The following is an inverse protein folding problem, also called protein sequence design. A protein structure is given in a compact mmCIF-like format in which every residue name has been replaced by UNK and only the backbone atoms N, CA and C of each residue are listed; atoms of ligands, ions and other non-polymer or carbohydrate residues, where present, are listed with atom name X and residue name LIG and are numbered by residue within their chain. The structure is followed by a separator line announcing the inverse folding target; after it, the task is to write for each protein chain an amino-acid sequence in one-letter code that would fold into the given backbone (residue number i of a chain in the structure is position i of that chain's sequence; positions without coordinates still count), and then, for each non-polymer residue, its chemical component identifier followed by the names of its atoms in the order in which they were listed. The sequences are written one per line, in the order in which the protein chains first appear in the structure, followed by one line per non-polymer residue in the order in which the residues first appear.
data_IF_473511720037
#
_entry.id   IF_473511720037
#
_cell.length_a   1.000
_cell.length_b   1.000
_cell.length_c   1.000
_cell.angle_alpha   90.00
_cell.angle_beta   90.00
_cell.angle_gamma   90.00
#
_symmetry.space_group_name_H-M   'P 1'
#
loop_
_entity.id
_entity.type
_entity.pdbx_description
1 polymer ?
#
# COMPACT_ATOMS: atom_id res chain seq x y z
N UNK A 1 -43.19 -11.79 47.81
CA UNK A 1 -42.55 -10.87 46.95
C UNK A 1 -41.25 -12.00 46.36
N UNK A 2 -40.38 -12.49 47.32
CA UNK A 2 -39.48 -13.41 46.96
C UNK A 2 -39.58 -14.16 46.10
N UNK A 3 -40.79 -15.50 46.86
CA UNK A 3 -40.67 -16.72 46.32
C UNK A 3 -41.41 -16.29 45.20
N UNK A 4 -41.69 -15.32 44.57
CA UNK A 4 -42.94 -15.37 43.07
C UNK A 4 -41.54 -15.46 42.33
N UNK A 5 -41.05 -14.24 42.86
CA UNK A 5 -39.74 -14.23 42.09
C UNK A 5 -38.62 -15.12 41.63
N UNK A 6 -38.27 -15.71 42.45
CA UNK A 6 -37.37 -17.31 42.37
C UNK A 6 -37.98 -18.37 41.53
N UNK A 7 -39.62 -18.73 41.71
CA UNK A 7 -40.66 -18.85 40.45
C UNK A 7 -40.72 -18.98 39.40
N UNK A 8 -40.50 -17.36 39.07
CA UNK A 8 -40.26 -16.95 37.58
C UNK A 8 -38.88 -16.97 36.88
N UNK A 9 -38.26 -17.03 37.82
CA UNK A 9 -36.42 -16.97 37.55
C UNK A 9 -36.18 -18.63 36.95
N UNK A 10 -36.55 -19.37 37.37
CA UNK A 10 -36.52 -20.78 37.57
C UNK A 10 -37.52 -21.22 36.10
N UNK A 11 -38.72 -20.60 35.69
CA UNK A 11 -39.37 -21.10 34.57
C UNK A 11 -39.12 -19.99 33.68
N UNK A 12 -38.82 -19.03 33.39
CA UNK A 12 -37.45 -18.13 32.44
C UNK A 12 -36.38 -18.96 31.73
N UNK A 13 -35.94 -19.77 32.48
CA UNK A 13 -34.80 -20.62 32.33
C UNK A 13 -34.87 -21.98 31.28
N UNK A 14 -35.52 -22.54 31.26
CA UNK A 14 -36.01 -23.75 31.25
C UNK A 14 -36.49 -23.87 28.94
N UNK A 15 -37.03 -22.53 28.82
CA UNK A 15 -37.28 -21.90 27.43
C UNK A 15 -36.49 -20.71 27.35
N UNK A 16 -34.66 -20.86 27.44
CA UNK A 16 -34.07 -19.79 27.16
C UNK A 16 -33.29 -20.25 25.81
N UNK A 17 -33.83 -18.94 24.98
CA UNK A 17 -33.75 -19.12 23.37
C UNK A 17 -32.99 -17.48 23.08
N UNK A 18 -32.11 -17.34 22.32
CA UNK A 18 -31.54 -16.34 21.61
C UNK A 18 -31.12 -16.42 20.34
N UNK A 19 -30.60 -15.41 19.85
CA UNK A 19 -30.16 -14.45 18.39
C UNK A 19 -29.15 -13.66 18.33
N UNK A 20 -28.35 -14.04 18.10
CA UNK A 20 -27.47 -12.80 18.03
C UNK A 20 -26.73 -12.72 16.43
N UNK A 21 -27.32 -11.64 15.94
CA UNK A 21 -27.01 -11.54 14.25
C UNK A 21 -25.97 -10.54 14.46
N UNK A 22 -24.70 -10.49 14.81
CA UNK A 22 -24.06 -9.51 15.55
C UNK A 22 -24.10 -9.39 16.82
N UNK A 23 -23.47 -8.54 17.24
CA UNK A 23 -22.73 -8.26 19.12
C UNK A 23 -22.44 -6.85 19.09
N UNK A 24 -23.48 -6.23 18.29
CA UNK A 24 -23.36 -4.38 18.46
C UNK A 24 -24.16 -3.88 19.77
N UNK A 25 -24.53 -4.66 20.26
CA UNK A 25 -25.20 -4.74 21.87
C UNK A 25 -25.76 -5.74 22.67
N UNK A 26 -24.81 -6.57 22.33
CA UNK A 26 -25.12 -7.51 23.13
C UNK A 26 -24.42 -7.57 24.37
N UNK A 27 -25.03 -8.05 25.80
CA UNK A 27 -24.27 -8.40 26.85
C UNK A 27 -24.03 -9.25 26.86
N UNK A 28 -22.13 -9.33 26.78
CA UNK A 28 -21.81 -10.65 27.10
C UNK A 28 -20.67 -10.33 28.14
N UNK A 29 -20.40 -11.45 28.50
CA UNK A 29 -19.55 -11.37 29.34
C UNK A 29 -18.23 -11.89 28.78
N UNK A 30 -17.04 -10.75 29.04
CA UNK A 30 -16.07 -10.67 28.28
C UNK A 30 -15.05 -10.77 29.27
N UNK A 31 -14.22 -11.66 29.07
CA UNK A 31 -12.62 -11.88 29.75
C UNK A 31 -11.48 -12.30 28.87
N UNK A 32 -10.47 -11.47 29.20
CA UNK A 32 -9.08 -11.75 28.33
C UNK A 32 -8.68 -10.91 27.06
N UNK A 33 -8.74 -11.22 26.13
CA UNK A 33 -8.59 -10.67 24.65
C UNK A 33 -10.58 -10.50 24.24
N UNK A 34 -11.22 -10.95 24.41
CA UNK A 34 -12.57 -10.71 24.02
C UNK A 34 -12.82 -9.27 23.88
N UNK A 35 -13.24 -8.86 22.97
CA UNK A 35 -13.84 -7.88 22.61
C UNK A 35 -14.97 -7.77 21.35
N UNK A 36 -15.25 -6.64 22.04
CA UNK A 36 -16.89 -6.33 20.91
C UNK A 36 -16.40 -5.25 19.58
N UNK A 37 -16.13 -5.63 18.22
CA UNK A 37 -15.48 -4.70 17.64
C UNK A 37 -16.80 -3.54 17.02
N UNK A 38 -16.74 -2.33 16.74
CA UNK A 38 -17.25 -1.17 16.46
C UNK A 38 -18.70 -1.91 15.14
N UNK A 39 -18.07 -2.69 14.38
CA UNK A 39 -18.78 -3.36 13.64
C UNK A 39 -19.90 -4.20 13.59
N UNK A 40 -19.76 -4.96 15.13
CA UNK A 40 -20.44 -6.32 15.55
C UNK A 40 -19.70 -7.30 15.76
N UNK A 41 -18.87 -7.75 15.30
CA UNK A 41 -17.89 -8.63 15.56
C UNK A 41 -17.76 -9.19 16.89
N UNK A 42 -17.92 -10.55 17.45
CA UNK A 42 -17.03 -10.85 18.91
C UNK A 42 -15.68 -11.35 18.19
N UNK A 43 -14.87 -10.60 18.56
CA UNK A 43 -13.25 -10.90 18.66
C UNK A 43 -13.33 -11.84 19.51
N UNK A 44 -12.13 -13.17 18.87
CA UNK A 44 -12.17 -13.95 20.29
C UNK A 44 -10.71 -13.34 20.69
N UNK A 45 -9.73 -13.54 19.74
CA UNK A 45 -8.40 -13.00 19.93
C UNK A 45 -8.07 -12.31 18.78
N UNK A 46 -6.77 -11.88 19.00
CA UNK A 46 -5.98 -11.42 18.17
C UNK A 46 -4.48 -11.12 17.99
N UNK A 47 -3.43 -11.00 17.30
CA UNK A 47 -2.03 -11.40 16.78
C UNK A 47 -1.57 -11.26 18.23
N UNK A 48 -2.16 -10.86 19.55
CA UNK A 48 -1.27 -10.84 20.74
C UNK A 48 -0.58 -12.70 21.39
N UNK A 49 0.53 -12.74 21.63
CA UNK A 49 1.14 -13.84 21.77
C UNK A 49 0.78 -14.48 23.23
N UNK A 50 0.32 -15.58 23.75
CA UNK A 50 0.14 -16.33 25.14
C UNK A 50 -0.64 -15.57 25.71
N UNK A 51 -2.28 -15.59 25.43
CA UNK A 51 -3.36 -14.97 25.74
C UNK A 51 -4.35 -15.51 26.18
N UNK A 52 -5.00 -16.06 26.59
CA UNK A 52 -6.67 -16.59 26.88
C UNK A 52 -7.60 -15.38 26.55
N UNK A 53 -9.16 -16.24 26.17
CA UNK A 53 -9.65 -14.97 25.76
C UNK A 53 -11.01 -16.11 25.77
N UNK A 54 -12.33 -15.50 26.63
CA UNK A 54 -13.48 -15.95 26.73
C UNK A 54 -14.60 -14.71 26.52
N UNK A 55 -15.98 -15.38 25.90
CA UNK A 55 -17.17 -14.57 25.67
C UNK A 55 -18.65 -15.24 25.87
N UNK A 56 -18.47 -15.18 27.22
CA UNK A 56 -20.31 -15.66 27.97
C UNK A 56 -21.05 -15.32 27.58
N UNK A 57 -22.26 -16.00 27.69
CA UNK A 57 -23.63 -15.34 27.98
C UNK A 57 -23.75 -14.91 29.46
N UNK A 58 -24.24 -13.71 29.54
CA UNK A 58 -23.96 -13.79 31.29
C UNK A 58 -24.75 -14.23 32.19
N UNK A 59 -26.22 -14.79 31.98
CA UNK A 59 -26.83 -15.24 32.76
C UNK A 59 -26.81 -17.03 33.00
N UNK A 60 -26.56 -17.89 33.86
CA UNK A 60 -26.67 -19.18 33.63
C UNK A 60 -27.32 -19.92 32.86
N UNK A 61 -27.46 -21.33 32.00
CA UNK A 61 -28.70 -21.79 31.46
C UNK A 61 -28.51 -23.02 32.38
N UNK A 62 -30.25 -23.35 32.32
CA UNK A 62 -30.37 -24.77 33.47
C UNK A 62 -30.24 -25.60 32.50
N UNK A 63 -29.63 -26.75 32.92
CA UNK A 63 -29.28 -28.35 31.94
C UNK A 63 -30.31 -29.11 32.23
N UNK A 64 -30.12 -29.34 33.44
CA UNK A 64 -31.25 -30.55 34.01
C UNK A 64 -32.26 -29.94 35.28
N UNK A 65 -33.22 -30.36 36.11
CA UNK A 65 -34.32 -30.48 36.94
C UNK A 65 -33.46 -30.24 38.58
N UNK A 66 -32.93 -31.46 38.48
CA UNK A 66 -31.97 -31.49 39.54
C UNK A 66 -30.56 -32.34 39.84
N UNK A 67 -29.57 -32.95 39.85
CA UNK A 67 -28.04 -33.30 40.25
C UNK A 67 -28.57 -34.51 39.98
N UNK A 68 -29.39 -35.63 39.67
CA UNK A 68 -29.77 -36.63 39.19
C UNK A 68 -30.94 -36.91 38.19
N UNK A 69 -31.35 -35.67 37.44
CA UNK A 69 -31.84 -35.66 36.59
C UNK A 69 -31.56 -35.73 35.60
N UNK A 70 -32.15 -36.43 34.17
CA UNK A 70 -31.79 -36.25 32.54
C UNK A 70 -31.16 -34.63 32.35
N UNK A 71 -30.02 -34.76 31.54
CA UNK A 71 -29.89 -33.40 30.64
C UNK A 71 -31.09 -33.36 29.59
N UNK A 72 -31.56 -32.07 29.36
CA UNK A 72 -32.55 -31.52 28.76
C UNK A 72 -31.64 -31.73 27.07
N UNK A 73 -32.88 -31.80 26.17
CA UNK A 73 -32.29 -31.30 24.95
C UNK A 73 -31.85 -29.87 24.45
N UNK A 74 -30.76 -29.80 24.00
CA UNK A 74 -30.44 -28.13 23.42
C UNK A 74 -29.71 -28.17 22.30
N UNK A 75 -29.64 -26.80 21.41
CA UNK A 75 -28.96 -26.63 20.74
C UNK A 75 -28.25 -25.48 20.24
N UNK A 76 -27.33 -24.90 19.70
CA UNK A 76 -26.75 -24.15 19.39
C UNK A 76 -26.16 -23.96 17.89
N UNK A 77 -26.26 -22.92 17.12
CA UNK A 77 -25.02 -22.83 15.96
C UNK A 77 -24.82 -21.22 15.81
N UNK A 78 -23.37 -21.06 15.38
CA UNK A 78 -22.61 -19.76 15.50
C UNK A 78 -22.28 -19.87 14.16
N UNK A 79 -21.68 -18.76 13.29
CA UNK A 79 -20.75 -18.34 12.44
C UNK A 79 -19.71 -17.75 12.92
N UNK A 80 -18.43 -18.07 12.60
CA UNK A 80 -17.16 -18.05 12.62
C UNK A 80 -16.24 -18.17 11.36
N UNK A 81 -15.54 -17.03 11.71
CA UNK A 81 -13.95 -17.24 11.04
C UNK A 81 -12.43 -16.98 11.61
N UNK A 82 -11.69 -17.90 10.94
CA UNK A 82 -10.67 -17.45 11.58
C UNK A 82 -9.46 -17.22 10.68
N UNK A 83 -8.97 -15.99 10.95
CA UNK A 83 -8.22 -15.58 10.09
C UNK A 83 -6.80 -15.53 10.18
N UNK A 84 -5.83 -15.99 9.65
CA UNK A 84 -4.27 -16.35 10.50
C UNK A 84 -3.48 -14.98 10.27
N UNK A 85 -2.34 -14.94 11.04
CA UNK A 85 -1.63 -14.03 11.08
C UNK A 85 -1.03 -13.72 9.49
N UNK A 86 -0.64 -15.53 8.96
CA UNK A 86 0.41 -16.13 8.02
C UNK A 86 -0.37 -17.08 7.43
N UNK A 87 -0.30 -17.12 6.22
CA UNK A 87 -1.19 -18.13 5.61
C UNK A 87 -1.70 -19.60 5.82
N UNK A 88 -0.34 -20.28 6.22
CA UNK A 88 -0.13 -20.96 6.62
C UNK A 88 0.20 -21.98 8.02
N UNK A 89 0.04 -20.99 8.98
CA UNK A 89 0.23 -20.75 10.27
C UNK A 89 -0.79 -20.03 11.40
N UNK A 90 -1.86 -21.13 11.94
CA UNK A 90 -3.00 -20.47 12.81
C UNK A 90 -2.50 -21.06 14.06
N UNK A 91 -3.06 -20.70 15.46
CA UNK A 91 -3.18 -21.11 16.63
C UNK A 91 -3.71 -20.31 17.17
N UNK A 92 -4.57 -21.06 18.61
CA UNK A 92 -4.71 -22.37 18.59
C UNK A 92 -6.02 -23.07 18.26
N UNK A 93 -6.57 -22.56 18.32
CA UNK A 93 -8.35 -22.27 17.92
C UNK A 93 -9.13 -21.77 19.21
N UNK A 94 -10.37 -22.18 19.10
CA UNK A 94 -11.48 -21.73 20.03
C UNK A 94 -12.68 -22.82 19.88
N UNK A 95 -13.21 -23.03 21.23
CA UNK A 95 -14.50 -23.99 21.53
C UNK A 95 -15.30 -23.28 21.82
N UNK A 96 -16.60 -23.22 21.48
CA UNK A 96 -18.01 -23.23 22.18
C UNK A 96 -18.34 -24.49 23.53
N UNK A 97 -18.11 -23.88 24.83
CA UNK A 97 -17.81 -24.53 25.78
C UNK A 97 -19.04 -24.04 27.15
N UNK A 98 -19.74 -25.45 27.60
CA UNK A 98 -20.41 -25.33 28.19
C UNK A 98 -19.73 -25.80 29.98
N UNK A 99 -19.52 -24.76 30.98
CA UNK A 99 -18.71 -24.96 31.92
C UNK A 99 -19.20 -24.38 33.56
N UNK A 100 -19.04 -24.70 34.69
CA UNK A 100 -19.65 -24.44 35.78
C UNK A 100 -19.52 -23.05 35.93
N UNK A 101 -18.41 -22.12 35.39
CA UNK A 101 -17.92 -20.75 35.68
C UNK A 101 -17.81 -20.22 34.41
N UNK A 102 -17.54 -18.94 34.71
CA UNK A 102 -17.35 -17.89 33.21
C UNK A 102 -15.90 -17.27 33.32
N UNK A 103 -15.11 -17.44 32.05
CA UNK A 103 -13.50 -16.89 32.57
C UNK A 103 -13.17 -18.07 32.85
N UNK A 104 -12.92 -19.08 33.25
CA UNK A 104 -12.32 -20.32 33.39
C UNK A 104 -11.18 -20.30 34.04
N UNK A 105 -11.14 -19.80 35.33
CA UNK A 105 -10.23 -18.94 36.07
C UNK A 105 -9.05 -20.47 36.30
N UNK A 106 -7.63 -19.64 35.50
CA UNK A 106 -6.35 -20.52 35.70
C UNK A 106 -6.28 -21.60 34.46
N UNK A 107 -6.36 -21.23 33.42
CA UNK A 107 -7.10 -21.43 31.99
C UNK A 107 -5.63 -20.76 31.63
N UNK A 108 -4.67 -22.25 30.69
CA UNK A 108 -3.62 -22.15 29.82
C UNK A 108 -3.71 -21.37 28.57
N UNK A 109 -2.84 -20.12 27.89
CA UNK A 109 -2.83 -19.99 27.01
C UNK A 109 -2.57 -21.02 26.07
N UNK A 110 -1.89 -21.21 24.63
CA UNK A 110 -1.75 -21.87 23.60
C UNK A 110 -2.45 -23.46 23.36
N UNK A 111 -1.91 -23.92 23.18
CA UNK A 111 -2.88 -25.83 22.99
C UNK A 111 -3.87 -25.78 23.89
N UNK A 112 -4.08 -25.32 25.16
CA UNK A 112 -5.18 -25.18 26.15
C UNK A 112 -6.34 -24.81 25.87
N UNK A 113 -6.47 -24.20 24.17
CA UNK A 113 -7.51 -23.38 24.24
C UNK A 113 -8.30 -22.16 25.08
N UNK A 114 -7.52 -21.80 26.25
CA UNK A 114 -8.12 -21.05 27.42
C UNK A 114 -9.20 -22.29 28.35
N UNK A 115 -9.40 -23.59 28.10
CA UNK A 115 -10.58 -24.39 29.10
C UNK A 115 -9.64 -24.93 30.14
N UNK A 116 -8.00 -25.38 29.87
CA UNK A 116 -8.01 -26.01 31.24
C UNK A 116 -6.20 -25.60 31.57
N UNK A 117 -5.57 -26.54 32.19
CA UNK A 117 -4.43 -26.49 32.76
C UNK A 117 -3.81 -27.81 32.77
N UNK A 118 -2.32 -27.55 33.23
CA UNK A 118 -1.19 -28.54 33.14
C UNK A 118 -1.90 -29.40 34.32
N UNK A 119 -2.79 -28.84 35.37
CA UNK A 119 -3.36 -29.73 36.58
C UNK A 119 -4.54 -30.31 36.50
N UNK A 120 -5.84 -29.35 35.74
CA UNK A 120 -7.07 -29.81 35.52
C UNK A 120 -6.99 -30.56 34.31
N UNK A 121 -6.20 -30.86 32.84
CA UNK A 121 -6.88 -31.68 32.16
C UNK A 121 -7.19 -33.27 32.28
N UNK A 122 -8.73 -33.20 32.00
CA UNK A 122 -8.99 -34.46 32.33
C UNK A 122 -9.50 -34.93 33.61
N UNK A 123 -9.70 -33.93 34.07
CA UNK A 123 -10.01 -34.23 35.94
C UNK A 123 -11.69 -34.45 35.17
N UNK A 124 -12.50 -35.43 35.75
CA UNK A 124 -14.13 -35.50 35.94
C UNK A 124 -14.63 -34.45 37.00
N UNK A 125 -13.75 -33.68 37.31
CA UNK A 125 -14.25 -32.63 38.67
C UNK A 125 -14.36 -31.41 37.50
N UNK A 126 -13.90 -31.21 36.45
CA UNK A 126 -14.40 -29.74 35.76
C UNK A 126 -15.42 -29.42 35.36
N UNK A 127 -16.08 -30.43 34.98
CA UNK A 127 -17.25 -30.29 34.61
C UNK A 127 -17.63 -29.49 33.11
N UNK A 128 -17.06 -29.98 32.28
CA UNK A 128 -16.78 -29.25 31.07
C UNK A 128 -17.00 -30.05 30.17
N UNK A 129 -18.31 -29.17 29.15
CA UNK A 129 -18.58 -30.07 27.53
C UNK A 129 -17.65 -28.94 26.96
N UNK A 130 -17.36 -28.96 25.94
CA UNK A 130 -16.71 -28.42 24.68
C UNK A 130 -17.12 -29.13 23.37
N UNK A 131 -16.69 -28.37 22.20
CA UNK A 131 -16.92 -28.36 20.92
C UNK A 131 -15.74 -27.61 20.52
N UNK A 132 -14.45 -27.89 20.07
CA UNK A 132 -13.08 -27.30 19.47
C UNK A 132 -13.49 -27.60 18.05
N UNK A 133 -12.55 -26.19 17.63
CA UNK A 133 -12.07 -26.09 16.49
C UNK A 133 -10.45 -25.97 16.20
N UNK A 134 -10.01 -26.93 16.53
CA UNK A 134 -8.51 -27.03 16.84
C UNK A 134 -7.60 -26.69 15.36
N UNK A 135 -6.74 -26.34 15.56
CA UNK A 135 -6.01 -25.61 14.65
C UNK A 135 -4.89 -25.78 14.14
N UNK A 136 -4.36 -26.45 15.14
CA UNK A 136 -2.48 -27.46 15.36
C UNK A 136 -2.82 -28.95 15.78
N UNK A 137 -2.02 -29.21 15.31
CA UNK A 137 -1.88 -30.70 16.09
C UNK A 137 -0.92 -30.74 17.15
N UNK A 138 -1.42 -30.88 18.31
CA UNK A 138 -0.83 -31.75 19.50
C UNK A 138 -0.74 -33.08 19.76
N UNK A 139 0.27 -33.52 19.86
CA UNK A 139 0.36 -35.35 19.95
C UNK A 139 0.14 -35.23 21.71
N UNK A 140 0.33 -34.46 22.42
CA UNK A 140 0.67 -34.92 23.90
C UNK A 140 -1.54 -34.80 23.94
N UNK A 141 -2.35 -34.19 23.58
CA UNK A 141 -3.84 -34.92 23.32
C UNK A 141 -4.35 -35.70 22.71
N UNK A 142 -3.28 -36.70 21.94
CA UNK A 142 -4.10 -37.81 21.16
C UNK A 142 -4.61 -37.29 19.76
N UNK A 143 -4.32 -35.99 19.25
CA UNK A 143 -4.98 -35.32 18.37
C UNK A 143 -4.87 -36.25 16.38
N UNK A 144 -5.64 -36.32 15.78
CA UNK A 144 -5.57 -37.10 15.04
C UNK A 144 -5.19 -36.96 13.70
N UNK A 145 -4.56 -35.28 13.86
CA UNK A 145 -3.51 -34.96 12.53
C UNK A 145 -4.09 -33.53 12.29
N UNK A 146 -3.23 -32.17 11.80
CA UNK A 146 -3.70 -31.00 11.71
C UNK A 146 -4.53 -30.42 12.02
N UNK A 147 -5.64 -29.78 11.68
CA UNK A 147 -6.77 -29.48 12.39
C UNK A 147 -7.87 -30.45 12.17
N UNK A 148 -8.79 -30.11 13.28
CA UNK A 148 -9.62 -31.06 13.84
C UNK A 148 -10.78 -29.96 14.59
N UNK A 149 -11.98 -31.34 14.19
CA UNK A 149 -13.16 -30.56 15.12
C UNK A 149 -13.36 -31.18 16.10
N UNK A 150 -13.77 -31.33 17.35
CA UNK A 150 -13.62 -32.18 18.47
C UNK A 150 -14.80 -32.11 19.47
N UNK A 151 -15.30 -33.24 20.04
CA UNK A 151 -16.23 -32.99 21.10
C UNK A 151 -14.87 -33.57 22.57
N UNK A 152 -15.33 -32.60 23.47
CA UNK A 152 -13.76 -32.41 24.55
C UNK A 152 -14.70 -32.58 25.88
N UNK A 153 -14.54 -33.92 26.51
CA UNK A 153 -14.93 -33.72 27.79
C UNK A 153 -14.38 -34.22 29.15
N UNK A 154 -14.28 -32.83 30.23
CA UNK A 154 -13.23 -32.49 30.83
C UNK A 154 -11.85 -32.17 30.92
N UNK A 155 -11.73 -32.74 29.26
CA UNK A 155 -9.77 -32.37 29.03
C UNK A 155 -10.05 -32.35 27.47
N UNK A 156 -8.85 -31.70 27.08
CA UNK A 156 -8.28 -31.96 25.28
C UNK A 156 -8.36 -32.98 24.78
N UNK A 157 -8.20 -34.31 25.54
CA UNK A 157 -8.40 -35.35 24.68
C UNK A 157 -9.60 -35.45 24.34
N UNK A 158 -10.00 -35.26 22.95
CA UNK A 158 -11.19 -35.09 22.49
C UNK A 158 -11.73 -36.42 22.90
N UNK A 159 -13.27 -36.69 22.90
CA UNK A 159 -13.97 -38.11 22.84
C UNK A 159 -14.40 -38.32 21.11
N UNK A 160 -14.22 -37.58 20.20
CA UNK A 160 -14.84 -37.95 19.22
C UNK A 160 -13.88 -36.76 18.66
N UNK A 161 -13.12 -36.33 17.78
CA UNK A 161 -12.49 -35.63 16.92
C UNK A 161 -12.56 -36.53 15.46
N UNK A 162 -12.84 -35.45 14.39
CA UNK A 162 -12.60 -35.96 12.66
C UNK A 162 -11.90 -34.60 11.79
N UNK A 163 -11.41 -34.65 10.72
CA UNK A 163 -10.82 -33.44 9.91
C UNK A 163 -12.16 -32.51 9.53
N UNK A 164 -12.13 -31.28 9.40
CA UNK A 164 -12.86 -30.23 9.63
C UNK A 164 -13.95 -30.71 7.58
N UNK A 165 -14.60 -30.72 7.74
CA UNK A 165 -15.70 -31.21 6.52
C UNK A 165 -17.36 -31.12 6.40
N UNK A 166 -17.22 -31.15 5.60
CA UNK A 166 -18.75 -31.53 5.08
C UNK A 166 -19.67 -32.37 4.27
N UNK A 167 -20.54 -33.14 4.48
CA UNK A 167 -21.09 -34.47 3.17
C UNK A 167 -21.84 -33.39 2.55
N UNK A 168 -21.48 -33.23 1.28
CA UNK A 168 -22.43 -32.56 0.38
C UNK A 168 -23.71 -33.25 -0.17
N UNK A 169 -24.59 -32.33 0.14
CA UNK A 169 -26.74 -32.74 -0.45
C UNK A 169 -26.00 -33.64 -1.80
N UNK A 170 -25.40 -33.25 -2.80
CA UNK A 170 -25.54 -33.29 -4.16
C UNK A 170 -25.13 -34.37 -4.35
N UNK A 171 -24.28 -35.17 -3.77
CA UNK A 171 -23.41 -36.40 -3.66
C UNK A 171 -23.04 -37.15 -2.81
N UNK A 172 -23.42 -36.79 -1.57
CA UNK A 172 -23.00 -37.26 -0.29
C UNK A 172 -21.73 -38.00 0.61
N UNK A 173 -21.17 -37.22 -0.25
CA UNK A 173 -19.09 -37.69 -0.44
C UNK A 173 -18.68 -36.01 0.38
N UNK A 174 -17.89 -35.99 0.99
CA UNK A 174 -17.18 -35.34 2.14
C UNK A 174 -16.10 -34.23 1.51
N UNK A 175 -16.60 -32.81 1.34
CA UNK A 175 -15.94 -32.09 1.22
C UNK A 175 -15.22 -31.63 2.57
N UNK A 176 -13.61 -31.68 1.82
CA UNK A 176 -12.92 -31.18 3.26
C UNK A 176 -12.73 -29.55 3.69
N UNK A 177 -12.68 -28.77 4.29
CA UNK A 177 -12.33 -27.72 4.65
C UNK A 177 -11.60 -26.71 5.39
N UNK A 178 -11.41 -25.93 5.15
CA UNK A 178 -9.95 -25.68 5.86
C UNK A 178 -10.04 -24.62 7.47
N UNK A 179 -9.87 -24.17 8.61
CA UNK A 179 -10.60 -23.68 9.36
C UNK A 179 -10.08 -22.37 9.53
N UNK A 180 -8.96 -22.44 9.41
CA UNK A 180 -7.86 -20.94 8.84
C UNK A 180 -7.96 -20.23 7.64
N UNK A 181 -9.07 -20.59 6.81
CA UNK A 181 -9.43 -20.24 5.52
C UNK A 181 -9.45 -18.71 4.89
N UNK A 182 -9.81 -18.53 6.27
CA UNK A 182 -10.63 -16.77 6.60
C UNK A 182 -12.22 -16.52 6.35
N UNK A 183 -12.49 -17.68 5.40
CA UNK A 183 -13.77 -17.73 4.82
C UNK A 183 -14.78 -17.83 6.11
N UNK A 184 -16.32 -17.55 6.64
CA UNK A 184 -17.20 -17.82 7.17
C UNK A 184 -17.50 -19.26 7.13
N UNK A 185 -17.28 -19.45 8.03
CA UNK A 185 -18.14 -21.56 8.41
C UNK A 185 -19.28 -20.97 9.44
N UNK A 186 -20.44 -21.97 9.52
CA UNK A 186 -20.86 -22.31 10.45
C UNK A 186 -20.85 -23.74 11.31
N UNK A 187 -21.50 -23.84 12.63
CA UNK A 187 -21.55 -24.82 13.38
C UNK A 187 -22.63 -25.09 13.63
N UNK A 188 -23.33 -26.38 13.57
CA UNK A 188 -24.43 -26.67 14.50
C UNK A 188 -23.68 -27.64 15.53
N UNK A 189 -24.27 -27.57 17.03
CA UNK A 189 -24.11 -28.51 17.94
C UNK A 189 -25.44 -28.85 18.70
N UNK A 190 -26.21 -30.19 18.25
CA UNK A 190 -27.24 -30.63 19.09
C UNK A 190 -27.42 -31.59 20.05
N UNK A 191 -27.32 -31.52 20.49
CA UNK A 191 -27.89 -32.82 22.09
C UNK A 191 -29.54 -33.37 22.56
N UNK A 192 -29.60 -34.50 21.50
CA UNK A 192 -30.94 -34.84 21.97
C UNK A 192 -30.57 -35.37 23.86
N UNK A 193 -31.03 -35.02 24.64
CA UNK A 193 -31.61 -35.56 26.49
C UNK A 193 -31.91 -37.05 26.37
N UNK A 194 -32.80 -36.98 25.36
CA UNK A 194 -33.61 -38.44 25.35
C UNK A 194 -33.07 -39.62 24.84
N UNK A 195 -32.65 -39.43 23.85
CA UNK A 195 -31.23 -40.14 22.84
C UNK A 195 -29.96 -40.52 23.37
N UNK A 196 -29.70 -39.42 24.08
CA UNK A 196 -28.24 -39.18 24.49
C UNK A 196 -27.39 -39.03 23.27
N UNK A 197 -27.45 -38.38 22.80
CA UNK A 197 -26.47 -38.06 21.61
C UNK A 197 -26.26 -36.63 20.92
N UNK A 198 -25.12 -36.48 20.98
CA UNK A 198 -24.43 -34.99 20.45
C UNK A 198 -24.22 -35.18 18.77
N UNK A 199 -24.91 -34.44 17.97
CA UNK A 199 -24.39 -34.17 17.11
C UNK A 199 -23.27 -32.38 16.82
N UNK A 200 -22.68 -32.36 16.00
CA UNK A 200 -21.74 -31.54 15.54
C UNK A 200 -22.36 -31.67 13.87
N UNK A 201 -22.57 -30.22 13.34
CA UNK A 201 -22.47 -30.63 11.89
C UNK A 201 -21.09 -29.04 11.63
N UNK A 202 -20.88 -29.04 10.26
CA UNK A 202 -19.98 -27.75 9.82
C UNK A 202 -20.01 -27.85 8.55
N UNK A 203 -20.20 -26.52 8.12
CA UNK A 203 -20.38 -25.83 6.86
C UNK A 203 -19.99 -24.31 6.27
N UNK A 204 -19.17 -24.11 5.31
CA UNK A 204 -19.42 -22.60 4.82
C UNK A 204 -20.82 -22.16 4.52
N UNK A 205 -20.83 -20.88 4.94
CA UNK A 205 -22.20 -20.14 4.90
C UNK A 205 -23.38 -20.17 3.65
N UNK A 206 -22.42 -20.15 2.28
CA UNK A 206 -22.99 -20.68 1.61
C UNK A 206 -23.80 -22.06 1.26
N UNK A 207 -23.83 -22.65 1.82
CA UNK A 207 -24.22 -24.04 1.92
C UNK A 207 -25.41 -24.47 3.23
N UNK A 208 -26.22 -24.76 2.79
CA UNK A 208 -27.46 -25.26 3.79
C UNK A 208 -27.03 -26.47 4.60
N UNK A 209 -27.14 -26.18 6.02
CA UNK A 209 -27.38 -27.18 6.79
C UNK A 209 -27.40 -28.89 6.29
N UNK A 210 -26.27 -29.33 6.69
CA UNK A 210 -26.03 -30.99 6.06
C UNK A 210 -26.52 -31.55 6.64
N UNK A 211 -27.40 -32.77 6.22
CA UNK A 211 -28.14 -33.84 6.62
C UNK A 211 -27.50 -34.80 7.39
N UNK A 212 -26.27 -35.04 7.42
CA UNK A 212 -25.15 -35.76 7.84
C UNK A 212 -24.45 -34.75 8.75
N UNK A 213 -24.12 -35.28 10.04
CA UNK A 213 -23.36 -34.42 10.86
C UNK A 213 -21.73 -34.71 10.45
N UNK A 214 -20.91 -33.73 10.66
CA UNK A 214 -19.36 -34.60 11.07
C UNK A 214 -19.39 -35.68 12.08
N UNK A 215 -19.40 -35.30 12.79
CA UNK A 215 -19.71 -35.95 14.62
C UNK A 215 -20.36 -36.34 14.83
N UNK A 216 -20.79 -37.54 15.62
CA UNK A 216 -22.08 -38.22 16.45
C UNK A 216 -20.77 -38.74 17.94
N UNK A 217 -21.54 -38.60 18.77
CA UNK A 217 -21.26 -38.98 20.09
C UNK A 217 -22.68 -39.23 20.81
N UNK A 218 -22.01 -40.85 21.01
CA UNK A 218 -23.99 -41.38 22.17
C UNK A 218 -23.20 -41.27 22.92
N UNK A 219 -23.42 -40.20 24.00
CA UNK A 219 -22.76 -39.94 25.25
C UNK A 219 -23.92 -39.95 25.81
N UNK A 220 -24.39 -40.03 27.58
CA UNK A 220 -24.81 -39.13 28.63
C UNK A 220 -24.51 -38.44 29.23
N UNK A 221 -24.60 -36.98 28.75
CA UNK A 221 -24.14 -36.05 29.36
C UNK A 221 -24.67 -35.34 30.95
N UNK A 222 -25.53 -35.99 31.33
CA UNK A 222 -26.25 -36.04 32.70
C UNK A 222 -25.62 -35.92 33.59
N UNK A 223 -24.40 -36.46 33.59
CA UNK A 223 -23.34 -37.10 34.60
C UNK A 223 -22.33 -35.64 34.88
N UNK A 224 -22.16 -35.22 33.36
CA UNK A 224 -21.01 -34.43 33.17
C UNK A 224 -21.87 -32.70 33.17
N UNK A 225 -22.80 -32.27 33.02
CA UNK A 225 -23.64 -31.16 33.91
C UNK A 225 -23.86 -30.74 34.85
N UNK A 226 -23.97 -30.02 35.14
CA UNK A 226 -24.36 -29.43 36.48
C UNK A 226 -25.53 -28.79 35.99
N UNK A 227 -26.68 -28.74 37.01
CA UNK A 227 -27.74 -28.44 36.90
C UNK A 227 -28.34 -26.80 36.11
N UNK A 228 -27.11 -25.92 36.73
CA UNK A 228 -26.74 -24.82 36.19
C UNK A 228 -25.61 -24.39 36.07
N UNK A 229 -24.92 -23.61 34.21
CA UNK A 229 -24.31 -23.62 33.87
C UNK A 229 -23.82 -22.87 32.92
N UNK A 230 -23.14 -22.34 32.69
CA UNK A 230 -22.55 -21.07 31.37
C UNK A 230 -22.27 -21.50 30.49
N UNK A 231 -22.93 -20.69 29.28
CA UNK A 231 -22.46 -21.36 27.80
C UNK A 231 -21.67 -19.98 27.12
N UNK A 232 -20.41 -20.63 26.24
CA UNK A 232 -19.74 -19.44 25.89
C UNK A 232 -19.15 -19.86 24.71
N UNK A 233 -17.79 -18.80 24.59
CA UNK A 233 -17.05 -19.18 23.86
C UNK A 233 -15.27 -19.16 24.30
N UNK A 234 -14.42 -20.20 24.45
CA UNK A 234 -12.69 -19.98 24.80
C UNK A 234 -12.05 -20.07 23.45
N UNK A 235 -10.98 -19.29 24.66
CA UNK A 235 -9.95 -19.36 23.00
C UNK A 235 -8.76 -18.85 23.43
N UNK A 236 -7.24 -19.53 22.96
CA UNK A 236 -6.36 -18.88 23.32
C UNK A 236 -5.52 -18.83 21.93
N UNK A 237 -4.26 -17.52 22.24
CA UNK A 237 -3.57 -17.68 21.29
C UNK A 237 -2.11 -18.53 21.86
N UNK A 238 -1.27 -18.52 20.98
CA UNK A 238 -0.02 -18.70 21.33
C UNK A 238 1.20 -18.15 20.39
N UNK A 239 2.69 -18.92 20.13
CA UNK A 239 3.46 -18.31 19.10
C UNK A 239 3.35 -18.14 17.67
N UNK A 240 2.11 -19.46 17.08
CA UNK A 240 1.28 -18.81 15.87
C UNK A 240 -0.05 -18.02 16.14
N UNK A 241 -0.20 -17.07 15.79
CA UNK A 241 -1.56 -16.46 16.21
C UNK A 241 -2.29 -16.23 14.99
N UNK A 242 -3.72 -16.70 15.29
CA UNK A 242 -5.40 -16.18 14.48
C UNK A 242 -5.88 -15.15 15.40
N UNK A 243 -6.41 -14.07 14.36
CA UNK A 243 -7.75 -13.64 14.69
C UNK A 243 -9.15 -14.48 14.55
N UNK A 244 -9.68 -14.64 15.97
CA UNK A 244 -10.44 -15.64 15.60
C UNK A 244 -11.71 -15.19 15.91
N UNK A 245 -12.79 -14.97 15.06
CA UNK A 245 -14.44 -14.45 15.10
C UNK A 245 -15.52 -15.04 15.58
N UNK A 246 -16.25 -14.69 16.06
CA UNK A 246 -17.93 -14.93 16.03
C UNK A 246 -18.30 -14.04 15.23
N UNK A 247 -19.38 -14.28 14.34
CA UNK A 247 -20.15 -13.14 13.93
C UNK A 247 -21.68 -13.43 14.38
N UNK A 248 -22.15 -14.34 14.68
CA UNK A 248 -23.65 -14.27 15.08
C UNK A 248 -23.49 -15.98 15.71
N UNK A 249 -24.41 -15.87 16.57
CA UNK A 249 -24.97 -16.99 17.70
C UNK A 249 -26.08 -17.46 18.28
N UNK A 250 -26.70 -18.35 17.93
CA UNK A 250 -28.12 -18.64 18.32
C UNK A 250 -27.96 -19.67 19.21
N UNK A 251 -28.89 -19.78 20.48
CA UNK A 251 -29.05 -20.93 21.20
C UNK A 251 -30.17 -21.06 21.76
N UNK A 252 -30.93 -22.15 22.35
CA UNK A 252 -32.06 -22.48 22.03
C UNK A 252 -31.95 -24.10 23.17
N UNK A 253 -32.65 -23.68 24.60
CA UNK A 253 -33.11 -24.96 25.36
C UNK A 253 -34.29 -25.94 24.81
N UNK A 254 -34.27 -26.88 24.75
CA UNK A 254 -35.76 -27.66 24.54
C UNK A 254 -36.20 -27.67 23.25
N UNK A 255 -34.97 -27.38 22.26
CA UNK A 255 -35.70 -27.10 20.64
C UNK A 255 -34.35 -27.19 20.00
N UNK A 256 -34.74 -26.76 18.79
CA UNK A 256 -33.99 -25.78 17.66
C UNK A 256 -33.47 -24.76 17.70
N UNK A 257 -32.36 -24.37 18.12
CA UNK A 257 -31.77 -23.12 17.60
C UNK A 257 -32.44 -22.38 15.97
N UNK A 258 -32.74 -21.16 16.14
CA UNK A 258 -33.17 -20.28 15.25
C UNK A 258 -31.85 -19.95 14.08
N UNK A 259 -32.72 -20.15 12.70
CA UNK A 259 -31.47 -20.16 11.92
C UNK A 259 -31.04 -18.68 11.99
N UNK A 260 -29.44 -18.45 11.76
CA UNK A 260 -29.20 -16.86 11.66
C UNK A 260 -29.14 -16.40 10.09
N UNK A 261 -29.65 -15.58 9.99
CA UNK A 261 -29.84 -14.21 8.54
C UNK A 261 -28.65 -13.71 8.75
N UNK A 262 -27.36 -14.66 7.46
CA UNK A 262 -26.48 -14.66 6.62
C UNK A 262 -26.37 -13.17 6.78
N UNK A 263 -27.49 -12.69 5.47
CA UNK A 263 -27.41 -11.16 5.18
C UNK A 263 -27.50 -10.04 6.13
N UNK A 264 -27.83 -10.42 7.55
CA UNK A 264 -27.02 -9.22 8.52
C UNK A 264 -25.95 -9.53 9.28
N UNK A 265 -25.57 -10.53 9.11
CA UNK A 265 -23.81 -10.93 10.01
C UNK A 265 -23.23 -9.70 9.73
N UNK A 266 -22.06 -9.30 10.33
CA UNK A 266 -21.06 -8.12 10.03
C UNK A 266 -20.15 -8.55 9.43
N UNK A 267 -19.76 -7.98 8.54
CA UNK A 267 -18.58 -8.33 7.66
C UNK A 267 -16.98 -8.40 8.52
N UNK A 268 -16.27 -9.37 8.13
CA UNK A 268 -14.99 -9.53 8.47
C UNK A 268 -14.56 -8.45 7.95
N UNK A 269 -13.41 -8.49 8.62
CA UNK A 269 -12.33 -7.21 8.39
C UNK A 269 -11.30 -7.90 6.79
N UNK A 270 -11.02 -6.66 5.80
CA UNK A 270 -10.00 -7.21 5.00
C UNK A 270 -8.75 -7.02 5.36
N UNK A 271 -8.29 -8.41 5.05
CA UNK A 271 -7.00 -8.95 5.05
C UNK A 271 -6.24 -9.72 3.64
N UNK A 272 -5.52 -8.99 3.53
CA UNK A 272 -4.82 -9.17 2.36
C UNK A 272 -4.29 -7.41 1.45
N UNK A 273 -3.27 -7.41 0.81
CA UNK A 273 -2.52 -6.23 0.32
C UNK A 273 -4.06 -5.62 -0.84
N UNK A 274 -4.91 -4.15 -0.56
CA UNK A 274 -5.34 -3.78 -1.05
C UNK A 274 -5.23 -3.78 -2.54
N UNK A 275 -6.33 -4.17 -3.38
CA UNK A 275 -6.22 -4.74 -4.69
C UNK A 275 -5.73 -2.86 -5.30
N UNK A 276 -4.65 -2.57 -5.55
CA UNK A 276 -4.20 -1.58 -6.24
C UNK A 276 -4.53 -1.05 -7.38
N UNK A 277 -5.42 -0.18 -7.75
CA UNK A 277 -5.96 -0.17 -9.31
C UNK A 277 -4.29 -0.29 -10.38
N UNK A 278 -4.24 -1.14 -11.26
CA UNK A 278 -3.01 -0.84 -11.92
C UNK A 278 -3.38 0.44 -13.20
N UNK A 279 -4.40 0.45 -13.35
CA UNK A 279 -4.74 2.27 -13.79
C UNK A 279 -4.07 3.11 -13.20
N UNK A 280 -4.11 3.00 -11.78
CA UNK A 280 -3.45 4.36 -11.07
C UNK A 280 -1.84 4.13 -10.95
N UNK A 281 -1.39 2.55 -10.94
CA UNK A 281 -0.06 2.91 -10.18
C UNK A 281 0.91 2.84 -11.92
N UNK A 282 0.42 2.53 -12.90
CA UNK A 282 0.92 2.17 -14.42
C UNK A 282 0.23 2.84 -14.99
N UNK A 283 -0.70 3.17 -15.62
CA UNK A 283 -1.51 4.18 -15.91
C UNK A 283 -1.62 5.31 -16.38
N UNK A 284 -0.63 5.90 -15.14
CA UNK A 284 -0.79 7.55 -14.50
C UNK A 284 0.57 7.74 -14.31
N UNK A 285 1.49 7.29 -14.67
CA UNK A 285 3.17 7.27 -14.35
C UNK A 285 3.28 6.97 -16.01
N UNK A 286 2.90 6.01 -16.80
CA UNK A 286 2.78 6.11 -18.71
C UNK A 286 2.38 7.51 -19.08
N UNK A 287 1.18 7.93 -18.22
CA UNK A 287 0.10 9.01 -19.29
C UNK A 287 1.04 9.99 -18.84
N UNK A 288 1.99 10.31 -17.57
CA UNK A 288 2.81 11.54 -17.41
C UNK A 288 4.03 11.80 -18.44
N UNK A 289 4.46 10.21 -18.34
CA UNK A 289 5.81 10.48 -18.93
C UNK A 289 5.74 10.85 -20.87
N UNK A 290 4.31 10.34 -21.39
CA UNK A 290 3.92 10.17 -22.73
C UNK A 290 3.60 11.87 -22.74
N UNK A 291 3.05 12.96 -21.58
CA UNK A 291 3.15 14.13 -21.57
C UNK A 291 3.82 15.02 -21.90
N UNK A 292 4.70 14.89 -21.28
CA UNK A 292 6.48 15.19 -20.95
C UNK A 292 6.85 15.46 -22.32
N UNK A 293 7.24 14.19 -22.84
CA UNK A 293 7.83 13.84 -24.14
C UNK A 293 6.91 14.70 -25.29
N UNK A 294 5.53 14.58 -25.00
CA UNK A 294 4.95 15.43 -26.31
C UNK A 294 5.24 17.04 -26.29
N UNK A 295 5.55 17.44 -24.68
CA UNK A 295 5.73 18.99 -24.95
C UNK A 295 7.16 19.09 -25.29
N UNK A 296 8.13 18.52 -24.26
CA UNK A 296 9.72 18.35 -25.19
C UNK A 296 9.78 18.42 -26.64
N UNK A 297 8.97 17.58 -27.12
CA UNK A 297 9.07 17.65 -29.14
C UNK A 297 8.25 18.75 -29.17
N UNK A 298 7.24 19.38 -28.62
CA UNK A 298 7.25 20.52 -29.28
C UNK A 298 7.49 21.75 -29.09
N UNK A 299 8.23 21.41 -27.66
CA UNK A 299 9.23 22.73 -27.44
C UNK A 299 10.24 22.91 -28.88
N UNK A 300 10.50 21.21 -28.77
CA UNK A 300 12.01 21.37 -30.05
C UNK A 300 11.42 21.77 -31.52
N UNK A 301 10.71 21.28 -31.74
CA UNK A 301 10.22 21.57 -32.45
C UNK A 301 9.96 23.19 -33.12
N UNK A 302 9.23 23.97 -31.95
CA UNK A 302 8.95 25.49 -32.00
C UNK A 302 11.03 25.80 -32.22
N UNK A 303 11.23 25.43 -31.44
CA UNK A 303 12.74 26.05 -31.46
C UNK A 303 13.35 26.00 -33.11
N UNK A 304 13.34 24.89 -33.61
CA UNK A 304 13.67 24.09 -35.08
C UNK A 304 13.23 24.90 -36.01
N UNK A 305 12.03 25.58 -35.76
CA UNK A 305 11.06 26.23 -36.65
C UNK A 305 12.13 28.13 -36.65
N UNK A 306 11.92 28.28 -35.65
CA UNK A 306 12.15 29.90 -35.45
C UNK A 306 13.49 29.66 -36.07
N UNK A 307 14.67 29.01 -36.08
CA UNK A 307 15.76 28.95 -36.27
C UNK A 307 15.70 28.92 -37.92
N UNK A 308 15.19 28.16 -38.74
CA UNK A 308 14.91 27.72 -40.07
C UNK A 308 14.63 29.28 -41.09
N UNK A 309 13.52 29.75 -40.02
CA UNK A 309 12.63 31.37 -40.73
C UNK A 309 14.03 32.09 -39.65
N UNK A 310 15.14 32.34 -39.61
CA UNK A 310 15.75 33.63 -39.06
C UNK A 310 15.94 33.95 -40.35
N UNK A 311 15.58 34.55 -41.46
CA UNK A 311 15.19 35.51 -42.61
C UNK A 311 16.77 36.31 -42.84
N UNK A 312 17.37 35.94 -43.92
CA UNK A 312 18.35 37.09 -44.06
C UNK A 312 17.93 38.36 -44.78
N UNK A 313 18.14 39.62 -43.98
CA UNK A 313 17.67 40.98 -44.18
C UNK A 313 18.30 41.65 -44.70
N UNK A 314 17.79 42.95 -45.72
CA UNK A 314 18.70 44.12 -45.86
C UNK A 314 19.50 44.21 -44.74
N UNK A 315 19.15 44.73 -43.58
CA UNK A 315 19.42 44.97 -42.32
C UNK A 315 20.86 44.10 -41.74
N UNK A 316 20.59 42.82 -41.85
CA UNK A 316 21.46 42.10 -41.44
C UNK A 316 22.83 41.76 -41.98
N UNK A 317 22.35 41.97 -43.66
CA UNK A 317 23.20 42.90 -44.43
C UNK A 317 24.08 44.03 -44.18
N UNK A 318 23.78 44.80 -43.67
CA UNK A 318 24.13 46.30 -43.34
C UNK A 318 25.20 46.03 -42.24
N UNK A 319 24.40 45.11 -41.13
CA UNK A 319 25.08 44.41 -40.45
C UNK A 319 26.44 43.96 -40.37
N UNK A 320 26.40 42.94 -41.40
CA UNK A 320 27.95 42.16 -41.73
C UNK A 320 28.71 43.46 -42.45
N UNK A 321 28.76 44.44 -43.36
CA UNK A 321 29.23 45.52 -43.82
C UNK A 321 29.53 46.30 -42.68
N UNK A 322 29.03 46.69 -41.67
CA UNK A 322 29.49 47.26 -40.31
C UNK A 322 30.50 46.80 -39.81
N UNK A 323 30.43 45.18 -39.35
CA UNK A 323 30.99 44.77 -38.90
C UNK A 323 32.54 44.48 -39.69
N UNK A 324 32.66 44.14 -41.08
CA UNK A 324 33.42 44.23 -41.94
C UNK A 324 34.08 45.98 -41.98
N UNK A 325 33.46 46.94 -42.39
CA UNK A 325 34.24 47.78 -41.71
C UNK A 325 35.24 48.24 -40.96
N UNK A 326 34.58 47.64 -39.58
CA UNK A 326 35.51 47.89 -38.63
C UNK A 326 36.77 46.38 -38.48
N UNK A 327 36.70 45.44 -39.27
CA UNK A 327 37.44 44.65 -39.59
C UNK A 327 38.52 45.44 -40.16
N UNK A 328 38.34 45.55 -41.35
CA UNK A 328 39.37 46.25 -41.97
C UNK A 328 40.02 47.68 -40.97
N UNK A 329 39.53 48.22 -40.80
CA UNK A 329 39.85 49.76 -40.04
C UNK A 329 40.81 48.90 -38.63
N UNK A 330 40.23 48.09 -38.22
CA UNK A 330 41.27 47.60 -36.84
C UNK A 330 42.04 46.51 -36.88
N UNK A 331 42.06 46.02 -38.29
CA UNK A 331 42.64 44.68 -38.48
C UNK A 331 42.89 43.86 -37.88
N UNK A 332 41.60 43.47 -37.20
CA UNK A 332 41.31 42.48 -36.12
C UNK A 332 40.23 41.88 -36.89
N UNK A 333 39.91 40.11 -36.50
CA UNK A 333 38.74 39.54 -36.85
C UNK A 333 37.36 39.72 -35.69
N UNK A 334 36.68 40.02 -36.15
CA UNK A 334 34.81 40.24 -36.03
C UNK A 334 34.63 39.35 -34.55
N UNK A 335 35.34 38.05 -34.28
CA UNK A 335 35.77 37.45 -33.56
C UNK A 335 36.94 36.54 -33.11
N UNK A 336 37.66 36.43 -32.16
CA UNK A 336 38.35 36.15 -31.74
C UNK A 336 38.82 35.32 -30.52
N UNK A 337 39.24 34.26 -30.90
CA UNK A 337 38.79 32.91 -30.22
C UNK A 337 39.78 32.65 -28.70
N UNK A 338 40.54 33.60 -28.71
CA UNK A 338 41.28 33.55 -27.40
C UNK A 338 40.98 34.74 -25.96
N UNK A 339 39.81 35.45 -26.49
CA UNK A 339 40.00 36.68 -25.96
C UNK A 339 38.04 36.87 -25.20
N UNK A 340 37.43 35.97 -25.87
CA UNK A 340 35.88 36.40 -26.12
C UNK A 340 35.42 37.81 -26.03
N UNK A 341 36.51 39.01 -26.82
CA UNK A 341 35.86 39.86 -27.16
C UNK A 341 35.36 39.95 -28.33
N UNK A 342 34.05 40.53 -28.87
CA UNK A 342 33.18 40.96 -30.18
C UNK A 342 33.76 42.43 -30.41
N UNK A 343 34.72 42.64 -31.62
CA UNK A 343 34.94 43.37 -32.52
C UNK A 343 33.96 44.61 -31.93
N UNK A 344 32.90 44.60 -32.77
CA UNK A 344 32.03 45.76 -32.95
C UNK A 344 32.09 46.42 -30.96
N UNK A 345 32.05 45.66 -29.73
CA UNK A 345 31.54 46.10 -28.51
C UNK A 345 33.02 46.58 -28.57
N UNK A 346 34.18 46.41 -28.60
CA UNK A 346 35.55 46.75 -28.53
C UNK A 346 35.97 47.90 -28.94
N UNK A 347 35.80 48.31 -30.02
CA UNK A 347 35.04 49.58 -31.39
C UNK A 347 34.40 50.35 -30.14
N UNK A 348 33.15 50.10 -30.11
CA UNK A 348 32.31 51.03 -28.77
C UNK A 348 32.62 51.38 -27.60
N UNK A 349 33.53 50.35 -26.91
CA UNK A 349 34.16 50.43 -25.81
C UNK A 349 35.02 51.86 -25.73
N UNK A 350 36.26 51.96 -26.95
CA UNK A 350 37.15 53.00 -27.32
C UNK A 350 36.04 54.67 -27.77
N UNK A 351 34.99 54.30 -28.77
CA UNK A 351 34.89 55.61 -28.91
C UNK A 351 33.79 55.92 -27.87
N UNK A 352 33.26 55.40 -26.07
CA UNK A 352 32.73 55.90 -25.68
C UNK A 352 34.10 56.38 -24.55
N UNK A 353 35.21 55.70 -24.44
CA UNK A 353 36.21 56.59 -23.66
C UNK A 353 36.70 57.72 -24.51
N UNK A 354 36.45 58.00 -25.53
CA UNK A 354 37.11 58.97 -26.51
C UNK A 354 38.25 58.91 -27.37
N UNK A 355 38.37 57.86 -27.06
CA UNK A 355 39.38 57.16 -28.28
C UNK A 355 39.94 56.43 -29.32
N UNK A 356 38.52 56.65 -30.03
CA UNK A 356 38.17 55.84 -31.16
C UNK A 356 39.68 55.47 -31.91
N UNK A 357 39.94 56.60 -32.56
CA UNK A 357 41.69 56.41 -33.77
C UNK A 357 42.24 55.07 -32.85
N UNK A 358 42.54 54.80 -31.46
CA UNK A 358 43.33 53.50 -31.00
C UNK A 358 42.47 52.70 -31.16
N UNK A 359 41.48 52.88 -32.59
CA UNK A 359 40.35 51.31 -32.46
C UNK A 359 41.01 51.28 -33.87
N UNK A 360 42.37 51.72 -35.01
CA UNK A 360 42.67 51.99 -36.17
C UNK A 360 43.88 50.27 -36.04
N UNK A 361 44.27 49.36 -37.18
CA UNK A 361 45.15 49.11 -37.54
C UNK A 361 46.49 49.11 -37.25
N UNK A 362 46.96 48.89 -36.24
CA UNK A 362 48.27 49.09 -36.11
C UNK A 362 49.06 49.28 -36.75
N UNK A 363 49.55 48.05 -38.06
CA UNK A 363 49.54 48.36 -39.60
C UNK A 363 50.14 49.12 -40.23
N UNK A 364 48.98 50.72 -40.38
CA UNK A 364 48.89 51.66 -41.03
C UNK A 364 49.74 52.69 -40.34
N UNK A 365 51.02 52.39 -39.47
CA UNK A 365 51.67 53.87 -39.12
C UNK A 365 51.10 54.92 -38.59
N UNK A 366 51.74 55.70 -39.88
CA UNK A 366 51.16 57.64 -39.89
C UNK A 366 51.00 57.80 -41.27
N UNK A 367 50.26 55.98 -41.61
CA UNK A 367 50.07 56.96 -43.17
C UNK A 367 48.33 56.68 -43.38
N UNK A 368 47.98 57.46 -42.83
CA UNK A 368 46.22 57.44 -42.57
C UNK A 368 45.59 58.94 -42.42
N UNK A 369 44.79 59.56 -43.08
CA UNK A 369 43.63 60.41 -43.36
C UNK A 369 42.82 60.48 -41.26
N UNK A 370 43.17 61.00 -40.53
CA UNK A 370 42.62 60.99 -39.20
C UNK A 370 40.98 61.16 -39.39
N UNK A 371 40.73 61.58 -40.23
CA UNK A 371 39.35 62.28 -39.94
C UNK A 371 38.66 61.13 -41.19
N UNK A 372 39.22 60.12 -41.82
CA UNK A 372 38.54 59.36 -42.75
C UNK A 372 38.55 58.03 -42.01
N UNK A 373 39.28 57.89 -41.22
CA UNK A 373 39.52 56.54 -40.26
C UNK A 373 38.61 56.70 -38.92
N UNK A 374 38.03 58.19 -38.49
CA UNK A 374 37.28 58.30 -37.27
C UNK A 374 36.12 58.29 -38.04
N UNK A 375 35.43 58.43 -39.16
CA UNK A 375 34.19 58.29 -40.10
C UNK A 375 34.17 56.80 -40.31
N UNK A 376 34.85 56.02 -40.79
CA UNK A 376 35.13 54.30 -41.09
C UNK A 376 34.60 54.14 -39.78
N UNK A 377 35.02 53.89 -38.84
CA UNK A 377 35.17 53.27 -37.50
C UNK A 377 33.67 53.58 -37.05
N UNK A 378 32.86 55.14 -36.74
CA UNK A 378 31.92 55.59 -36.28
C UNK A 378 30.74 55.39 -37.44
N UNK A 379 30.95 55.13 -38.44
CA UNK A 379 30.09 54.43 -39.33
C UNK A 379 29.93 53.06 -39.65
N UNK A 380 30.76 52.29 -39.55
CA UNK A 380 30.92 50.84 -38.69
C UNK A 380 29.75 50.44 -37.62
N UNK A 381 30.16 51.48 -36.66
CA UNK A 381 29.93 51.08 -35.43
C UNK A 381 27.72 51.81 -35.60
N UNK A 382 27.20 52.41 -36.30
CA UNK A 382 26.29 52.71 -37.19
C UNK A 382 25.42 51.76 -37.79
N UNK A 383 26.42 51.30 -38.26
CA UNK A 383 25.53 49.58 -39.16
C UNK A 383 25.87 48.31 -38.37
N UNK A 384 26.49 48.51 -37.35
CA UNK A 384 26.90 47.74 -36.45
C UNK A 384 25.75 47.63 -35.57
N UNK A 385 24.36 48.26 -35.59
CA UNK A 385 23.82 48.71 -34.10
C UNK A 385 22.63 47.43 -33.78
N UNK A 386 22.86 47.04 -33.00
CA UNK A 386 22.01 45.83 -31.84
C UNK A 386 20.57 46.26 -32.72
N UNK A 387 19.91 47.17 -32.41
CA UNK A 387 18.37 47.59 -33.45
C UNK A 387 18.79 48.07 -34.72
N UNK A 388 17.99 46.78 -35.80
CA UNK A 388 18.14 47.00 -37.10
C UNK A 388 17.33 48.14 -37.49
N UNK A 389 16.91 48.86 -37.14
CA UNK A 389 16.02 50.10 -37.05
C UNK A 389 16.88 51.42 -37.39
N UNK A 390 17.89 51.74 -36.18
CA UNK A 390 18.69 52.52 -36.28
C UNK A 390 20.10 52.15 -37.25
N UNK A 391 20.00 50.88 -38.11
CA UNK A 391 21.10 51.17 -38.95
C UNK A 391 20.69 52.13 -40.38
N UNK A 392 21.60 52.49 -40.68
CA UNK A 392 21.36 53.40 -42.27
C UNK A 392 20.91 52.59 -43.17
N UNK A 393 20.15 53.13 -44.58
CA UNK A 393 20.51 52.42 -45.35
C UNK A 393 21.69 52.08 -46.05
N UNK A 394 21.58 51.29 -47.13
CA UNK A 394 23.28 51.24 -47.50
C UNK A 394 23.61 52.38 -48.69
N UNK A 395 22.29 52.90 -49.01
CA UNK A 395 22.59 53.92 -49.84
C UNK A 395 22.96 55.24 -49.08
N UNK A 396 22.63 55.43 -47.98
CA UNK A 396 23.43 56.41 -46.91
C UNK A 396 24.71 55.85 -46.52
N UNK A 397 24.90 54.70 -46.13
CA UNK A 397 26.22 54.43 -45.80
C UNK A 397 27.11 54.66 -47.37
N UNK A 398 26.76 54.93 -48.49
CA UNK A 398 27.62 55.16 -49.41
C UNK A 398 27.65 56.46 -49.77
N UNK A 399 27.20 57.48 -49.37
CA UNK A 399 26.62 58.62 -49.21
C UNK A 399 27.69 59.38 -48.21
N UNK A 400 27.64 58.77 -46.98
CA UNK A 400 28.76 59.12 -45.97
C UNK A 400 30.68 59.03 -46.35
N UNK A 401 30.47 57.65 -46.88
CA UNK A 401 31.97 56.96 -47.34
C UNK A 401 32.15 58.12 -48.49
N UNK A 402 31.65 58.62 -49.68
CA UNK A 402 31.90 59.78 -50.37
C UNK A 402 32.01 60.65 -50.27
N UNK A 403 31.34 61.16 -48.79
CA UNK A 403 31.61 62.35 -48.37
C UNK A 403 30.44 63.35 -48.59
N UNK A 404 29.09 62.80 -49.45
CA UNK A 404 28.32 63.42 -50.53
C UNK A 404 27.22 64.35 -48.59
N UNK A 405 27.38 63.84 -47.66
CA UNK A 405 26.66 63.96 -47.04
C UNK A 405 27.16 63.90 -45.36
N UNK A 406 27.42 64.83 -44.33
CA UNK A 406 28.55 64.75 -43.25
C UNK A 406 27.63 63.59 -42.24
N UNK A 407 28.37 62.46 -41.78
CA UNK A 407 28.35 61.69 -40.26
C UNK A 407 27.12 62.87 -39.28
N UNK A 408 25.99 62.09 -39.57
CA UNK A 408 25.04 62.37 -38.37
C UNK A 408 25.66 62.64 -36.86
N UNK A 409 25.48 63.70 -35.84
CA UNK A 409 25.92 63.50 -34.55
C UNK A 409 25.34 62.41 -34.01
N UNK A 410 26.54 61.12 -33.41
CA UNK A 410 25.86 59.99 -32.76
C UNK A 410 26.16 60.01 -31.22
N UNK A 411 25.82 61.27 -31.05
CA UNK A 411 25.61 61.39 -29.40
C UNK A 411 24.25 60.62 -29.23
N UNK A 412 23.20 60.82 -29.77
CA UNK A 412 22.29 59.62 -29.54
C UNK A 412 22.60 58.23 -28.86
N UNK A 413 23.44 57.45 -30.03
CA UNK A 413 24.39 56.15 -30.05
C UNK A 413 25.07 55.91 -28.20
N UNK A 414 25.45 57.29 -27.48
CA UNK A 414 26.16 57.11 -26.48
C UNK A 414 24.95 57.14 -25.46
N UNK A 415 23.91 57.86 -25.56
CA UNK A 415 22.85 57.47 -24.74
C UNK A 415 21.83 56.30 -24.66
N UNK A 416 22.31 55.93 -25.70
CA UNK A 416 21.40 54.19 -25.61
C UNK A 416 22.24 53.35 -25.45
N UNK A 417 23.66 53.36 -25.00
CA UNK A 417 24.14 52.07 -24.71
C UNK A 417 24.32 52.86 -23.24
N UNK A 418 24.16 53.72 -22.41
CA UNK A 418 24.52 54.40 -21.10
C UNK A 418 23.14 53.38 -20.15
N UNK A 419 22.34 52.60 -21.03
CA UNK A 419 20.71 51.90 -20.27
C UNK A 419 21.16 50.49 -20.32
N UNK A 420 21.65 50.22 -21.18
CA UNK A 420 22.06 48.53 -22.50
C UNK A 420 23.83 48.16 -21.84
N UNK A 421 24.12 47.31 -21.48
CA UNK A 421 24.99 46.84 -21.29
C UNK A 421 24.55 45.81 -22.56
N UNK A 422 25.41 45.43 -23.66
CA UNK A 422 25.07 44.39 -24.63
C UNK A 422 24.65 43.38 -23.84
N UNK A 423 23.20 42.93 -24.10
CA UNK A 423 22.72 41.67 -23.34
C UNK A 423 23.84 40.98 -23.88
N UNK A 424 24.32 39.86 -23.00
CA UNK A 424 24.58 38.74 -23.31
C UNK A 424 23.39 37.96 -23.39
N UNK A 425 22.66 37.53 -24.42
CA UNK A 425 21.95 36.46 -24.66
C UNK A 425 22.19 35.30 -23.47
N UNK A 426 21.45 35.22 -21.95
CA UNK A 426 21.80 33.95 -21.35
C UNK A 426 20.48 33.16 -22.26
N UNK A 427 21.51 32.35 -22.66
CA UNK A 427 20.84 31.25 -23.82
C UNK A 427 21.61 30.39 -24.56
N UNK A 428 22.97 30.14 -23.91
CA UNK A 428 23.90 28.81 -24.26
C UNK A 428 24.92 27.84 -23.50
N UNK A 429 24.83 28.71 -22.49
CA UNK A 429 25.74 27.63 -20.53
C UNK A 429 24.91 27.22 -19.71
N UNK A 430 24.25 26.56 -20.22
CA UNK A 430 23.28 25.22 -19.50
C UNK A 430 23.38 24.00 -20.02
N UNK A 431 24.42 23.82 -20.61
CA UNK A 431 24.28 22.13 -21.16
C UNK A 431 25.58 22.06 -21.00
N UNK A 432 26.81 22.32 -20.04
CA UNK A 432 28.08 21.75 -19.78
C UNK A 432 27.86 21.49 -18.67
N UNK A 433 27.28 21.55 -17.25
CA UNK A 433 27.34 21.10 -15.44
C UNK A 433 26.35 20.39 -15.28
N UNK A 434 26.59 18.99 -16.07
CA UNK A 434 26.22 17.76 -15.15
C UNK A 434 26.34 16.08 -15.73
N UNK A 435 28.05 15.84 -15.66
CA UNK A 435 28.59 14.66 -15.05
C UNK A 435 29.44 14.37 -13.67
N UNK A 436 29.16 13.93 -12.69
CA UNK A 436 30.09 13.53 -11.53
C UNK A 436 30.96 12.56 -11.84
N UNK A 437 31.67 12.57 -11.75
CA UNK A 437 33.44 11.45 -11.89
C UNK A 437 33.40 10.86 -10.69
N UNK A 438 32.46 9.56 -10.86
CA UNK A 438 32.70 8.35 -9.95
C UNK A 438 34.25 7.93 -10.12
N UNK A 439 34.98 8.06 -9.01
CA UNK A 439 36.28 7.06 -8.73
C UNK A 439 35.39 6.00 -8.10
N UNK A 440 35.64 5.08 -8.40
CA UNK A 440 35.19 3.62 -7.95
C UNK A 440 36.38 2.19 -7.94
N UNK A 441 36.73 1.89 -7.19
CA UNK A 441 38.27 1.13 -7.16
C UNK A 441 37.20 -0.60 -6.80
N UNK A 442 37.97 -1.31 -8.37
CA UNK A 442 37.58 -2.65 -7.87
C UNK A 442 38.81 -3.62 -8.15
N UNK A 443 38.78 -4.45 -6.99
CA UNK A 443 40.03 -4.88 -6.96
C UNK A 443 40.31 -6.66 -7.86
N UNK A 444 41.59 -7.07 -7.87
CA UNK A 444 42.12 -7.78 -8.61
C UNK A 444 41.70 -9.39 -7.86
N UNK A 445 41.28 -10.03 -8.92
CA UNK A 445 41.58 -11.34 -8.83
C UNK A 445 41.84 -12.41 -10.02
N UNK A 446 42.69 -13.25 -10.07
CA UNK A 446 43.24 -13.68 -11.45
C UNK A 446 42.31 -14.38 -12.18
N UNK A 447 42.50 -15.06 -13.43
CA UNK A 447 41.96 -16.47 -14.07
C UNK A 447 42.74 -16.37 -15.46
N UNK A 448 43.52 -17.55 -15.61
CA UNK A 448 44.85 -18.00 -16.79
C UNK A 448 43.85 -17.84 -18.20
N UNK A 449 44.79 -18.08 -19.01
CA UNK A 449 44.76 -18.44 -20.50
C UNK A 449 44.25 -19.30 -20.60
N UNK A 450 43.65 -19.92 -21.67
CA UNK A 450 43.62 -20.77 -22.60
C UNK A 450 43.27 -20.67 -23.95
N UNK A 451 44.46 -20.81 -25.01
CA UNK A 451 43.88 -20.55 -26.74
C UNK A 451 42.77 -21.32 -26.97
N UNK A 452 42.15 -20.66 -27.60
CA UNK A 452 42.02 -21.03 -29.43
C UNK A 452 41.84 -20.48 -30.79
N UNK A 453 42.39 -20.67 -31.53
CA UNK A 453 42.41 -20.54 -32.92
C UNK A 453 40.94 -20.76 -33.33
N UNK A 454 40.49 -19.69 -34.82
CA UNK A 454 39.51 -20.17 -36.14
C UNK A 454 39.34 -18.85 -36.83
N UNK A 455 40.10 -18.40 -37.88
CA UNK A 455 40.30 -18.09 -38.68
C UNK A 455 38.83 -18.04 -39.75
N UNK A 456 38.91 -16.73 -40.22
CA UNK A 456 38.44 -17.15 -41.82
C UNK A 456 37.06 -15.81 -41.85
N UNK A 457 37.29 -14.80 -42.58
CA UNK A 457 36.18 -14.50 -43.47
C UNK A 457 35.75 -12.86 -43.97
N UNK A 458 36.87 -12.44 -45.09
CA UNK A 458 37.15 -11.70 -45.71
C UNK A 458 36.94 -10.24 -45.48
#
# INVERSE_FOLDING_TARGET
MVRVLVSLAIAASQDLNFTFSGFRSTNLSLDGLAELTSNGLLRLTNVTYHRTSHAFYPNPVTFKNSTNSTAFTFSTTFVFAIIPEYPTLGGHGFAFVIAPTRGLPGALPNQYLGLFNDTNNGKQTNHVVAVELDTIYNSEFDDIKDDHVGIDINGLKSERSDSPGYYSQLNGKLTNLTLISGHPMQVWMEYDGMEKQLNVTIAPIEVDKPSRPLLTLSRDLSPILNSSMYIGFSSSTGSFSASQYVLGWSFKMNGLAEALNISRLPKLPRVGPKKTSKLLTIGLPVLCLSLVLVAVSSISYAIRRTRKFAEATTSTDVFAFGAFLLEVASGRRPIQPTEDIILVDWVFSRWLGGEILEARDPNLGTEYIAEEMELVLKLGLMCSHSEPAARPSMRQVVQFLEGHVPLPDISPLRLSASGQKFSHHEGFDDFAYSYPSSTDKASAHSSSVAESLLSGGR
#
